data_IF_737972388266
#
_entry.id   IF_737972388266
#
_cell.length_a   1.000
_cell.length_b   1.000
_cell.length_c   1.000
_cell.angle_alpha   90.00
_cell.angle_beta   90.00
_cell.angle_gamma   90.00
#
_symmetry.space_group_name_H-M   'P 1'
#
loop_
_entity.id
_entity.type
_entity.pdbx_description
1 polymer ?
#
# COMPACT_ATOMS: atom_id res chain seq x y z
N UNK A 1 -11.15 32.15 11.04
CA UNK A 1 -11.86 30.61 11.72
C UNK A 1 -12.46 29.66 11.10
N UNK A 2 -11.01 28.35 10.79
CA UNK A 2 -11.09 27.58 9.73
C UNK A 2 -11.70 26.61 10.48
N UNK A 3 -12.88 25.79 9.85
CA UNK A 3 -13.67 24.52 11.07
C UNK A 3 -12.58 23.14 10.70
N UNK A 4 -12.74 22.91 11.96
CA UNK A 4 -11.92 21.52 12.54
C UNK A 4 -11.14 20.73 10.95
N UNK A 5 -10.33 20.72 10.49
CA UNK A 5 -9.44 19.72 9.81
C UNK A 5 -9.56 18.35 9.94
N UNK A 6 -10.58 17.82 10.73
CA UNK A 6 -10.55 16.42 11.61
C UNK A 6 -11.64 15.14 10.42
N UNK A 7 -12.25 15.84 9.12
CA UNK A 7 -12.74 14.91 8.39
C UNK A 7 -12.96 14.93 6.89
N UNK A 8 -11.89 15.45 6.63
CA UNK A 8 -11.93 15.28 4.69
C UNK A 8 -10.58 14.69 3.94
N UNK A 9 -10.88 13.74 3.30
CA UNK A 9 -10.20 13.06 2.66
C UNK A 9 -9.67 14.32 1.42
N UNK A 10 -10.14 15.79 1.20
CA UNK A 10 -9.80 16.20 0.51
C UNK A 10 -9.85 17.99 0.90
N UNK A 11 -9.30 18.97 0.11
CA UNK A 11 -8.80 19.70 0.94
C UNK A 11 -9.19 21.30 -0.25
N UNK A 12 -10.08 22.78 0.22
CA UNK A 12 -9.94 23.59 -0.67
C UNK A 12 -8.87 23.87 -1.86
N UNK A 13 -7.65 23.40 -1.42
CA UNK A 13 -6.57 24.02 -2.15
C UNK A 13 -6.39 22.72 -2.92
N UNK A 14 -6.90 21.97 -3.08
CA UNK A 14 -6.24 20.87 -4.26
C UNK A 14 -6.10 19.66 -3.37
N UNK A 15 -5.51 19.60 -2.28
CA UNK A 15 -5.13 18.47 -1.65
C UNK A 15 -6.11 17.73 -1.59
N UNK A 16 -5.88 16.31 -1.94
CA UNK A 16 -6.64 15.33 -2.09
C UNK A 16 -5.86 13.94 -1.25
N UNK A 17 -6.42 13.76 -0.29
CA UNK A 17 -5.89 12.10 0.30
C UNK A 17 -6.61 10.96 0.16
N UNK A 18 -5.87 10.11 0.00
CA UNK A 18 -6.25 8.35 -0.70
C UNK A 18 -6.47 7.70 0.53
N UNK A 19 -7.47 6.84 0.19
CA UNK A 19 -8.02 5.84 1.48
C UNK A 19 -7.13 4.53 1.43
N UNK A 20 -7.50 3.26 1.25
CA UNK A 20 -7.09 2.06 1.74
C UNK A 20 -6.06 1.69 0.03
N UNK A 21 -6.14 1.89 -0.65
CA UNK A 21 -5.32 1.79 -2.11
C UNK A 21 -5.01 3.16 -2.98
N UNK A 22 -3.55 3.20 -3.52
CA UNK A 22 -2.94 4.24 -3.76
C UNK A 22 -3.07 4.42 -5.65
N UNK A 23 -2.56 2.81 -5.93
CA UNK A 23 -2.47 2.41 -7.18
C UNK A 23 -2.28 3.69 -8.24
N UNK A 24 -2.70 3.82 -9.44
CA UNK A 24 -2.47 4.60 -10.04
C UNK A 24 -3.49 5.97 -9.95
N UNK A 25 -4.29 6.69 -8.85
CA UNK A 25 -5.30 7.72 -8.56
C UNK A 25 -4.26 9.34 -8.59
N UNK A 26 -2.99 9.12 -8.14
CA UNK A 26 -1.86 10.22 -8.35
C UNK A 26 -1.73 10.51 -10.04
N UNK A 27 -1.92 9.78 -10.61
CA UNK A 27 -0.93 9.97 -11.86
C UNK A 27 -2.61 10.07 -13.13
N UNK A 28 -3.68 9.32 -12.34
CA UNK A 28 -5.31 10.32 -13.03
C UNK A 28 -5.85 11.46 -12.35
N UNK A 29 -5.27 12.08 -11.16
CA UNK A 29 -5.46 13.01 -10.85
C UNK A 29 -5.05 13.70 -11.36
N UNK A 30 -3.70 13.94 -11.85
CA UNK A 30 -2.89 14.70 -12.22
C UNK A 30 -3.58 15.14 -13.79
N UNK A 31 -3.71 14.10 -14.19
CA UNK A 31 -3.74 13.81 -15.65
C UNK A 31 -5.18 14.45 -16.32
N UNK A 32 -6.27 14.22 -15.82
CA UNK A 32 -7.79 14.42 -15.88
C UNK A 32 -8.10 15.94 -15.75
N UNK A 33 -9.26 16.35 -16.56
CA UNK A 33 -9.33 17.48 -17.23
C UNK A 33 -10.75 17.61 -15.94
N UNK A 34 -11.32 16.67 -15.56
CA UNK A 34 -12.56 16.80 -14.34
C UNK A 34 -12.02 15.78 -13.48
N UNK A 35 -12.34 16.15 -12.14
CA UNK A 35 -12.46 14.97 -10.79
C UNK A 35 -13.61 15.14 -10.64
N UNK A 36 -13.85 14.02 -10.02
CA UNK A 36 -15.16 13.61 -8.79
C UNK A 36 -14.57 12.98 -8.35
N UNK A 37 -14.74 13.23 -6.63
CA UNK A 37 -14.47 12.74 -5.45
C UNK A 37 -15.88 11.62 -4.74
N UNK A 38 -14.84 10.78 -4.30
CA UNK A 38 -16.18 10.02 -3.62
C UNK A 38 -15.76 10.28 -2.24
N UNK A 39 -15.98 11.36 -1.20
CA UNK A 39 -15.72 11.02 -0.01
C UNK A 39 -16.46 9.85 0.61
N UNK A 40 -16.01 9.10 1.11
CA UNK A 40 -16.38 7.72 1.68
C UNK A 40 -16.07 8.01 3.17
N UNK A 41 -16.86 7.81 4.21
CA UNK A 41 -17.09 8.48 5.42
C UNK A 41 -16.14 6.70 6.51
N UNK A 42 -16.71 5.49 5.34
CA UNK A 42 -16.43 4.66 5.96
C UNK A 42 -14.78 4.12 6.44
N UNK A 43 -13.82 5.29 5.40
CA UNK A 43 -12.49 5.15 6.36
C UNK A 43 -12.19 5.62 7.19
N UNK A 44 -11.52 5.67 8.30
CA UNK A 44 -10.77 6.46 8.86
C UNK A 44 -9.98 7.23 8.37
N UNK A 45 -10.31 9.30 8.19
CA UNK A 45 -9.63 9.95 7.66
C UNK A 45 -7.98 9.37 8.26
N UNK A 46 -7.31 8.94 9.08
CA UNK A 46 -5.67 8.64 9.79
C UNK A 46 -5.28 8.12 8.62
N UNK A 47 -5.96 6.79 7.85
CA UNK A 47 -5.97 5.76 6.81
C UNK A 47 -4.58 6.57 5.85
N UNK A 48 -4.61 7.83 5.54
CA UNK A 48 -4.14 8.50 4.77
C UNK A 48 -2.55 9.06 5.16
N UNK A 49 -2.60 8.63 6.50
CA UNK A 49 -1.08 9.14 7.09
C UNK A 49 -0.14 7.35 6.80
N UNK A 50 -0.65 6.44 6.16
CA UNK A 50 -0.01 5.32 5.73
C UNK A 50 0.81 5.48 3.83
N UNK A 51 -0.06 6.83 2.90
CA UNK A 51 0.39 7.22 1.54
C UNK A 51 1.38 7.95 1.72
N UNK A 52 2.59 7.38 0.55
CA UNK A 52 3.32 7.84 0.35
C UNK A 52 3.50 8.51 -1.05
N UNK A 53 3.68 9.42 -1.66
CA UNK A 53 3.08 9.33 -2.91
C UNK A 53 4.34 10.39 -3.60
N UNK A 54 4.92 9.89 -4.74
CA UNK A 54 6.40 10.44 -5.10
C UNK A 54 5.36 10.66 -6.91
N UNK A 55 6.12 11.54 -7.67
CA UNK A 55 6.18 11.54 -9.02
C UNK A 55 7.25 11.93 -9.52
N UNK A 56 7.56 10.84 -9.97
CA UNK A 56 9.40 11.32 -10.79
C UNK A 56 9.47 11.87 -11.66
N UNK A 57 8.24 12.58 -12.76
CA UNK A 57 8.37 13.12 -13.80
C UNK A 57 8.50 11.91 -14.72
N UNK A 58 8.21 12.97 -16.07
CA UNK A 58 8.05 12.35 -17.43
C UNK A 58 9.54 11.85 -17.73
N UNK A 59 9.61 11.25 -18.83
CA UNK A 59 10.83 10.94 -19.40
C UNK A 59 11.20 11.89 -20.62
N UNK A 60 12.19 12.06 -21.10
CA UNK A 60 13.46 11.31 -20.97
C UNK A 60 14.35 11.64 -19.42
N UNK A 61 13.95 12.97 -18.74
CA UNK A 61 14.85 13.38 -17.64
C UNK A 61 13.75 13.60 -16.40
N UNK A 62 13.17 11.77 -16.04
CA UNK A 62 12.87 11.27 -15.12
C UNK A 62 13.66 11.14 -13.89
N UNK A 63 13.13 11.87 -12.96
CA UNK A 63 14.16 11.84 -11.38
C UNK A 63 14.63 10.46 -10.89
N UNK A 64 15.22 10.04 -10.11
CA UNK A 64 15.28 9.00 -9.29
C UNK A 64 15.04 9.09 -8.17
N UNK A 65 13.86 7.91 -7.72
CA UNK A 65 13.80 7.82 -6.55
C UNK A 65 14.20 7.53 -5.43
N UNK A 66 14.76 7.58 -4.78
CA UNK A 66 15.38 7.94 -3.53
C UNK A 66 15.08 6.58 -2.42
N UNK A 67 14.73 5.72 -2.64
CA UNK A 67 13.94 4.58 -1.68
C UNK A 67 15.29 3.71 -1.54
N UNK A 68 15.98 3.63 -0.49
CA UNK A 68 17.22 2.88 0.41
C UNK A 68 16.44 1.83 1.03
N UNK A 69 15.43 1.99 2.10
CA UNK A 69 15.30 1.06 2.67
C UNK A 69 13.59 1.25 2.69
N UNK A 70 13.13 -0.18 3.27
CA UNK A 70 11.26 -0.64 2.51
C UNK A 70 10.59 0.33 3.37
N UNK A 71 11.22 1.24 4.27
CA UNK A 71 10.30 2.09 5.31
C UNK A 71 10.51 3.54 5.18
N UNK A 72 11.31 3.88 3.92
CA UNK A 72 11.88 5.28 3.36
C UNK A 72 10.26 5.84 3.29
N UNK A 73 10.11 6.97 3.62
CA UNK A 73 9.34 8.27 3.11
C UNK A 73 9.63 9.05 1.99
N UNK A 74 9.73 9.24 1.01
CA UNK A 74 10.17 9.89 -0.38
C UNK A 74 9.43 10.37 -0.91
N UNK A 75 7.62 11.11 -0.26
CA UNK A 75 6.88 11.25 -1.16
C UNK A 75 5.72 12.51 -0.01
N UNK A 76 4.99 12.57 -0.66
CA UNK A 76 3.77 13.36 0.19
C UNK A 76 2.47 12.48 0.86
N UNK A 77 1.39 12.49 1.55
CA UNK A 77 0.41 11.85 2.00
C UNK A 77 -0.32 12.73 1.72
N UNK A 78 -0.68 13.16 0.55
CA UNK A 78 -1.51 13.39 -0.68
C UNK A 78 -1.02 14.23 -1.82
N UNK A 79 -2.28 13.98 -2.79
CA UNK A 79 -1.97 14.47 -4.03
C UNK A 79 -2.24 15.85 -4.32
N UNK A 80 -1.41 16.63 -4.79
CA UNK A 80 -1.90 18.14 -4.54
C UNK A 80 -2.70 18.25 -6.59
N UNK A 81 -3.47 18.67 -6.53
CA UNK A 81 -4.36 19.30 -8.34
C UNK A 81 -4.74 20.44 -7.67
N UNK A 82 -5.21 20.82 -9.20
CA UNK A 82 -5.67 22.38 -9.49
C UNK A 82 -7.29 22.19 -8.90
N UNK A 83 -7.78 22.78 -7.80
CA UNK A 83 -8.75 22.64 -7.55
C UNK A 83 -10.24 22.49 -8.34
N UNK A 84 -9.80 23.82 -9.19
CA UNK A 84 -10.70 23.67 -10.49
C UNK A 84 -11.21 22.34 -11.33
N UNK A 85 -10.50 21.30 -10.92
CA UNK A 85 -10.39 20.45 -11.70
C UNK A 85 -11.71 19.49 -11.25
N UNK A 86 -12.21 19.69 -9.67
CA UNK A 86 -12.77 18.99 -8.94
C UNK A 86 -14.40 19.67 -9.35
N UNK A 87 -15.35 19.13 -9.94
CA UNK A 87 -16.22 19.49 -10.58
C UNK A 87 -18.36 18.86 -9.93
N UNK A 88 -17.64 17.93 -8.81
CA UNK A 88 -18.22 17.16 -7.98
C UNK A 88 -17.50 16.59 -7.03
N UNK A 89 -18.38 16.76 -5.78
CA UNK A 89 -17.94 15.50 -4.21
C UNK A 89 -19.17 14.70 -4.48
N UNK A 90 -18.97 13.69 -4.08
CA UNK A 90 -19.76 12.58 -3.80
C UNK A 90 -19.80 12.12 -2.38
N UNK A 91 -20.60 12.11 -1.38
CA UNK A 91 -20.29 11.75 -0.03
C UNK A 91 -20.96 10.20 -0.06
N UNK A 92 -20.41 9.04 0.35
CA UNK A 92 -20.67 7.78 0.82
C UNK A 92 -20.10 7.24 2.43
N UNK A 93 -20.61 5.86 2.60
CA UNK A 93 -20.34 5.48 3.42
C UNK A 93 -20.47 3.66 3.38
N UNK A 94 -19.29 3.03 2.40
CA UNK A 94 -19.48 2.00 1.95
C UNK A 94 -17.96 1.00 2.80
N UNK A 95 -17.87 0.05 3.11
CA UNK A 95 -16.73 -0.66 2.74
C UNK A 95 -15.77 -1.40 2.04
N UNK A 96 -14.95 -1.21 1.63
CA UNK A 96 -13.97 -2.19 0.64
C UNK A 96 -14.27 -3.68 0.40
N UNK A 97 -14.46 -3.99 -0.67
CA UNK A 97 -15.02 -5.38 -0.97
C UNK A 97 -13.80 -6.36 -0.86
N UNK A 98 -14.19 -6.98 0.37
CA UNK A 98 -12.83 -8.01 0.70
C UNK A 98 -13.34 -9.46 -0.16
N UNK A 99 -12.67 -10.32 0.12
CA UNK A 99 -12.58 -11.59 -0.50
C UNK A 99 -12.48 -12.49 0.59
N UNK A 100 -12.99 -13.36 0.75
CA UNK A 100 -13.39 -14.71 1.82
C UNK A 100 -12.17 -15.26 1.50
N UNK A 101 -11.14 -15.72 2.89
CA UNK A 101 -10.08 -16.51 2.85
C UNK A 101 -10.96 -17.96 3.31
N UNK A 102 -10.42 -18.97 2.39
CA UNK A 102 -10.50 -20.35 2.49
C UNK A 102 -9.89 -20.76 4.06
N UNK A 103 -10.76 -21.62 4.59
CA UNK A 103 -10.08 -22.11 5.67
C UNK A 103 -9.16 -23.59 5.21
N UNK A 104 -7.84 -23.52 5.96
CA UNK A 104 -7.22 -24.25 5.63
C UNK A 104 -7.08 -25.04 4.65
N UNK A 105 -6.18 -24.65 3.75
CA UNK A 105 -5.75 -25.81 2.22
C UNK A 105 -4.73 -26.97 2.75
N UNK A 106 -4.65 -28.04 2.52
CA UNK A 106 -3.33 -28.83 2.88
C UNK A 106 -1.94 -28.70 1.92
N UNK A 107 -2.63 -28.41 0.56
CA UNK A 107 -2.26 -28.17 -0.55
C UNK A 107 -1.04 -27.01 -0.26
N UNK A 108 -1.82 -26.05 0.20
CA UNK A 108 -1.13 -24.34 0.61
C UNK A 108 -0.48 -24.48 1.45
N UNK A 109 -0.47 -25.65 2.64
CA UNK A 109 -0.28 -25.79 3.68
C UNK A 109 1.98 -26.22 3.07
N UNK A 110 1.79 -27.65 2.41
CA UNK A 110 2.67 -27.85 1.83
C UNK A 110 3.56 -27.21 0.94
N UNK A 111 3.02 -26.03 0.35
CA UNK A 111 3.63 -25.52 -0.67
C UNK A 111 4.60 -24.50 0.40
N UNK A 112 3.72 -23.69 1.54
CA UNK A 112 4.46 -22.72 2.39
C UNK A 112 5.27 -23.17 2.92
N UNK A 113 5.40 -25.13 3.82
CA UNK A 113 6.37 -25.60 4.44
C UNK A 113 7.65 -25.79 3.39
N UNK A 114 7.21 -25.98 1.77
CA UNK A 114 8.85 -26.08 0.84
C UNK A 114 9.23 -24.40 0.97
N UNK A 115 8.13 -23.42 0.78
CA UNK A 115 9.50 -21.73 0.69
C UNK A 115 9.90 -21.89 1.91
N UNK A 116 9.42 -21.91 3.11
CA UNK A 116 9.95 -21.84 4.20
C UNK A 116 11.28 -22.66 4.39
N UNK A 117 11.43 -23.79 4.25
CA UNK A 117 12.28 -24.58 4.10
C UNK A 117 13.92 -24.51 3.30
N UNK A 118 13.25 -23.82 2.32
CA UNK A 118 13.76 -23.20 0.81
C UNK A 118 14.68 -21.91 1.56
N UNK A 119 13.89 -21.10 2.06
CA UNK A 119 14.41 -20.09 2.73
C UNK A 119 15.35 -20.16 4.16
N UNK A 120 15.25 -20.88 4.61
CA UNK A 120 16.06 -21.74 5.94
C UNK A 120 17.51 -22.16 5.20
N UNK A 121 17.40 -23.07 4.70
CA UNK A 121 18.50 -23.50 3.77
C UNK A 121 19.45 -22.56 3.43
N UNK A 122 19.04 -21.20 2.54
CA UNK A 122 19.54 -20.41 2.02
C UNK A 122 20.02 -19.61 2.71
N UNK A 123 19.56 -19.07 4.08
CA UNK A 123 19.92 -18.74 5.16
C UNK A 123 21.25 -18.90 5.82
N UNK A 124 21.12 -20.57 6.17
CA UNK A 124 21.73 -21.71 6.61
C UNK A 124 23.70 -22.02 5.95
N UNK A 125 23.06 -21.81 4.35
CA UNK A 125 24.33 -21.52 3.39
C UNK A 125 25.54 -20.37 3.37
N UNK A 126 24.62 -19.01 4.01
CA UNK A 126 25.16 -17.45 3.69
C UNK A 126 24.59 -17.52 2.70
N UNK A 127 23.99 -17.61 2.00
CA UNK A 127 23.46 -17.02 0.44
C UNK A 127 22.18 -15.90 0.63
N UNK A 128 21.20 -16.23 1.91
CA UNK A 128 20.81 -14.74 2.21
C UNK A 128 21.06 -14.58 3.64
N UNK A 129 21.44 -13.03 4.18
CA UNK A 129 21.60 -12.92 5.08
C UNK A 129 20.79 -13.25 6.48
N UNK A 130 21.93 -12.91 7.57
CA UNK A 130 20.91 -13.46 9.09
C UNK A 130 19.72 -12.58 9.68
N UNK A 131 19.91 -11.38 9.03
CA UNK A 131 18.79 -10.21 8.56
C UNK A 131 17.87 -9.95 7.92
N UNK A 132 17.92 -11.11 7.27
CA UNK A 132 17.15 -11.57 5.80
C UNK A 132 17.03 -10.23 4.55
N UNK A 133 15.93 -10.24 4.15
CA UNK A 133 15.69 -9.32 2.63
C UNK A 133 14.29 -9.06 2.82
N UNK A 134 13.64 -7.64 2.48
CA UNK A 134 12.48 -7.08 2.41
C UNK A 134 11.65 -8.48 0.99
N UNK A 135 10.94 -8.92 1.73
CA UNK A 135 9.49 -10.15 1.00
C UNK A 135 8.70 -9.60 0.14
N UNK A 136 7.97 -9.89 -0.90
CA UNK A 136 7.06 -9.42 -1.76
C UNK A 136 6.05 -10.97 -1.81
N UNK A 137 4.92 -10.80 -1.37
CA UNK A 137 3.71 -11.37 -1.65
C UNK A 137 2.81 -11.10 -2.31
N UNK A 138 2.41 -11.93 -3.15
CA UNK A 138 0.91 -11.74 -3.84
C UNK A 138 -0.26 -11.93 -2.66
N UNK A 139 -1.70 -11.79 -3.55
CA UNK A 139 -2.72 -12.54 -3.11
C UNK A 139 -3.31 -13.50 -2.92
N UNK A 140 -3.79 -14.05 -1.84
CA UNK A 140 -4.50 -15.82 -2.07
C UNK A 140 -4.28 -17.10 -1.32
N UNK A 141 -5.00 -17.94 -1.11
CA UNK A 141 -4.68 -18.74 -0.11
C UNK A 141 -3.07 -19.35 -0.28
N UNK A 142 -2.39 -19.41 -1.50
CA UNK A 142 -1.33 -19.85 -1.10
C UNK A 142 -0.26 -19.09 -0.34
N UNK A 143 -0.47 -18.14 -0.45
CA UNK A 143 0.08 -16.88 -0.22
C UNK A 143 0.21 -16.68 0.94
N UNK A 144 -1.30 -16.40 1.46
CA UNK A 144 -1.40 -16.22 3.22
C UNK A 144 -0.37 -17.49 3.71
N UNK A 145 -0.91 -18.59 3.12
CA UNK A 145 0.04 -20.07 4.20
C UNK A 145 1.85 -19.79 4.45
N UNK A 146 2.05 -19.47 3.23
CA UNK A 146 3.70 -18.87 3.03
C UNK A 146 4.14 -17.92 4.23
N UNK A 147 3.14 -16.67 4.20
CA UNK A 147 2.95 -15.53 5.40
C UNK A 147 2.67 -15.98 6.57
N UNK A 148 1.92 -16.99 6.92
CA UNK A 148 1.55 -17.08 8.09
C UNK A 148 2.75 -18.17 8.23
N UNK A 149 3.23 -19.02 8.08
CA UNK A 149 4.10 -20.18 8.03
C UNK A 149 5.60 -19.41 8.57
N UNK A 150 6.02 -18.39 7.44
CA UNK A 150 7.19 -17.19 8.01
C UNK A 150 7.06 -16.68 9.44
N UNK A 151 5.57 -16.62 10.02
CA UNK A 151 5.30 -15.47 11.07
C UNK A 151 5.51 -17.16 12.13
N UNK A 152 4.60 -18.23 11.92
CA UNK A 152 4.97 -19.07 13.18
C UNK A 152 6.48 -19.87 13.30
N UNK A 153 7.67 -19.31 11.93
CA UNK A 153 8.82 -19.99 12.42
C UNK A 153 9.87 -18.72 13.31
N UNK A 154 10.25 -19.35 14.39
CA UNK A 154 10.77 -18.33 15.24
C UNK A 154 11.96 -18.47 14.41
N UNK A 155 12.85 -18.30 13.76
CA UNK A 155 14.03 -17.77 13.20
C UNK A 155 13.77 -16.79 12.45
N UNK A 156 12.91 -16.34 12.03
CA UNK A 156 12.33 -15.17 11.07
C UNK A 156 11.84 -13.69 12.23
N UNK A 157 11.32 -14.71 13.25
CA UNK A 157 10.84 -13.64 14.36
C UNK A 157 12.00 -13.04 15.38
N UNK A 158 13.26 -13.53 15.23
CA UNK A 158 14.50 -12.53 16.15
C UNK A 158 15.52 -12.16 15.16
N UNK A 159 14.61 -11.23 14.16
CA UNK A 159 15.88 -10.57 13.20
C UNK A 159 15.11 -9.20 13.64
#
# INVERSE_FOLDING_TARGET
MLPSSKHRHWAPDGRVWLTSGIGNAPTWLLRAKKVIIELNHYHDPRVAELADIVIPGAPPRRNSVSIFHAMDRVGTRYVQIDPKKIVAVVETNLPDAGNMLDKQNPMCQQIADNVVTFLLQEMAHGRIPPEFLPLQSGVGNINNAVMARLGETRKFLRS
#
